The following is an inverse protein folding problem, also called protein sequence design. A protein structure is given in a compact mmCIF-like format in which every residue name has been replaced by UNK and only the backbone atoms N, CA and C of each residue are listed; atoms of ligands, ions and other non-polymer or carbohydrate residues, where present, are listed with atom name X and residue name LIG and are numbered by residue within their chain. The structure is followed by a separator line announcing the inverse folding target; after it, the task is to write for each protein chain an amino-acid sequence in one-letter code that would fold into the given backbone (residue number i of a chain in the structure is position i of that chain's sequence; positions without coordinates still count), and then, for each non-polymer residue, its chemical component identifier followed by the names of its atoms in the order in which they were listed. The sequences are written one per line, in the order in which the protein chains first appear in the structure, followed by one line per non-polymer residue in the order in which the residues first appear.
data_IF_964492579717
#
_entry.id   IF_964492579717
#
_cell.length_a   1.000
_cell.length_b   1.000
_cell.length_c   1.000
_cell.angle_alpha   90.00
_cell.angle_beta   90.00
_cell.angle_gamma   90.00
#
_symmetry.space_group_name_H-M   'P 1'
#
loop_
_entity.id
_entity.type
_entity.pdbx_description
1 polymer ?
#
# COMPACT_ATOMS: atom_id res chain seq x y z
N UNK A 1 -2.92 -3.35 42.18
CA UNK A 1 -2.24 -1.97 41.68
C UNK A 1 -4.18 -1.08 41.89
N UNK A 2 -4.41 0.02 42.08
CA UNK A 2 -5.66 0.51 43.08
C UNK A 2 -6.21 1.34 41.64
N UNK A 3 -7.26 1.08 41.61
CA UNK A 3 -8.05 1.43 40.29
C UNK A 3 -8.46 2.59 39.78
N UNK A 4 -7.76 2.61 38.18
CA UNK A 4 -8.18 4.02 37.83
C UNK A 4 -9.30 4.27 37.55
N UNK A 5 -9.91 4.61 39.14
CA UNK A 5 -11.31 5.21 38.83
C UNK A 5 -11.43 6.69 37.81
N UNK A 6 -12.76 7.22 37.90
CA UNK A 6 -13.04 8.44 37.04
C UNK A 6 -12.29 9.58 37.53
N UNK A 7 -11.60 10.10 36.72
CA UNK A 7 -10.22 11.38 37.36
C UNK A 7 -11.12 12.23 36.68
N UNK A 8 -10.89 13.82 37.54
CA UNK A 8 -10.95 14.89 37.24
C UNK A 8 -10.96 15.47 35.34
N UNK A 9 -11.65 15.60 35.28
CA UNK A 9 -11.24 16.18 33.52
C UNK A 9 -10.57 17.91 33.82
N UNK A 10 -10.72 18.45 34.71
CA UNK A 10 -9.70 19.93 34.74
C UNK A 10 -8.14 19.80 35.27
N UNK A 11 -7.82 18.59 35.48
CA UNK A 11 -6.61 17.95 36.31
C UNK A 11 -5.42 18.72 35.99
N UNK A 12 -5.09 19.82 35.64
CA UNK A 12 -3.77 20.52 35.41
C UNK A 12 -2.50 19.76 35.78
N UNK A 13 -1.43 19.34 35.20
CA UNK A 13 -0.41 19.08 35.71
C UNK A 13 0.76 20.15 36.61
N UNK A 14 1.42 19.97 37.80
CA UNK A 14 2.24 20.57 38.22
C UNK A 14 3.42 21.27 36.86
N UNK A 15 4.02 22.35 37.10
CA UNK A 15 5.23 22.63 36.03
C UNK A 15 6.01 21.30 36.31
N UNK A 16 6.54 20.57 37.06
CA UNK A 16 7.68 19.65 37.24
C UNK A 16 7.36 18.39 36.21
N UNK A 17 5.64 18.31 36.12
CA UNK A 17 4.47 17.34 35.61
C UNK A 17 4.66 17.38 34.11
N UNK A 18 4.72 18.87 33.68
CA UNK A 18 4.51 19.30 32.31
C UNK A 18 5.97 18.98 31.51
N UNK A 19 7.22 19.05 32.12
CA UNK A 19 8.62 19.23 32.23
C UNK A 19 8.82 17.85 31.75
N UNK A 20 8.46 17.10 32.44
CA UNK A 20 8.24 15.21 32.07
C UNK A 20 7.40 14.94 30.65
N UNK A 21 6.16 15.33 31.02
CA UNK A 21 5.37 15.14 29.68
C UNK A 21 6.01 15.77 28.52
N UNK A 22 6.31 16.90 28.43
CA UNK A 22 7.39 18.05 27.31
C UNK A 22 8.41 16.59 27.03
N UNK A 23 8.99 15.59 28.21
CA UNK A 23 10.03 15.18 27.35
C UNK A 23 9.58 13.89 26.87
N UNK A 24 8.52 13.16 27.75
CA UNK A 24 8.15 12.48 26.74
C UNK A 24 7.17 12.41 25.34
N UNK A 25 6.49 13.18 25.48
CA UNK A 25 5.79 14.07 24.13
C UNK A 25 7.24 14.37 22.94
N UNK A 26 8.74 14.48 23.46
CA UNK A 26 9.67 14.58 22.18
C UNK A 26 10.32 13.63 21.73
N UNK A 27 9.81 12.08 22.56
CA UNK A 27 9.77 10.66 22.28
C UNK A 27 10.05 10.58 20.66
N UNK A 28 11.26 9.36 19.96
CA UNK A 28 11.15 9.21 18.45
C UNK A 28 9.81 8.86 18.92
N UNK A 29 8.94 8.15 17.42
CA UNK A 29 7.61 7.69 16.83
C UNK A 29 8.53 5.81 17.56
N UNK A 30 7.41 5.35 17.99
CA UNK A 30 7.93 3.39 18.13
C UNK A 30 8.79 3.41 19.82
N UNK A 31 9.20 4.55 20.20
CA UNK A 31 9.74 4.82 21.52
C UNK A 31 9.17 4.14 22.45
N UNK A 32 9.03 2.94 23.46
CA UNK A 32 7.74 2.34 24.54
C UNK A 32 8.23 2.98 25.99
N UNK A 33 6.89 3.51 26.78
CA UNK A 33 7.16 4.32 26.98
C UNK A 33 6.65 3.30 28.84
N UNK A 34 7.71 3.76 29.89
CA UNK A 34 7.55 2.97 31.04
C UNK A 34 6.39 3.18 31.78
N UNK A 35 6.15 2.74 32.11
CA UNK A 35 5.28 1.89 32.84
C UNK A 35 4.65 3.33 33.95
N UNK A 36 5.34 4.13 34.93
CA UNK A 36 5.27 5.30 35.58
C UNK A 36 5.00 6.58 34.56
N UNK A 37 5.36 6.36 32.82
CA UNK A 37 4.98 7.34 32.41
C UNK A 37 3.95 7.13 31.59
N UNK A 38 3.83 6.02 31.40
CA UNK A 38 2.12 5.60 31.02
C UNK A 38 0.77 5.90 31.92
N UNK A 39 1.36 5.63 33.36
CA UNK A 39 0.19 6.04 34.50
C UNK A 39 0.46 7.03 34.18
N UNK A 40 1.56 8.50 34.18
CA UNK A 40 1.72 10.12 34.14
C UNK A 40 0.73 10.50 32.67
N UNK A 41 1.29 9.89 31.79
CA UNK A 41 0.49 10.03 30.60
C UNK A 41 -1.21 9.87 30.38
N UNK A 42 -1.68 8.60 31.18
CA UNK A 42 -3.28 8.39 31.61
C UNK A 42 -3.92 9.13 32.34
N UNK A 43 -3.29 9.77 33.41
CA UNK A 43 -3.39 10.45 34.33
C UNK A 43 -3.96 12.02 34.21
N UNK A 44 -3.07 12.56 33.28
CA UNK A 44 -2.96 13.64 32.50
C UNK A 44 -3.71 13.87 30.79
N UNK A 45 -4.48 12.57 30.61
CA UNK A 45 -4.80 12.63 29.46
C UNK A 45 -5.75 13.80 28.90
N UNK A 46 -6.78 13.97 30.07
CA UNK A 46 -8.32 15.01 29.36
C UNK A 46 -7.05 16.69 29.65
N UNK A 47 -5.91 16.78 29.74
CA UNK A 47 -4.95 18.08 29.69
C UNK A 47 -4.22 17.87 27.98
N UNK A 48 -4.06 16.30 27.93
CA UNK A 48 -3.32 16.00 26.85
C UNK A 48 -4.15 15.87 25.47
N UNK A 49 -5.21 15.99 25.28
CA UNK A 49 -6.33 16.31 24.31
C UNK A 49 -6.43 17.03 23.21
N UNK A 50 -5.97 18.32 24.18
CA UNK A 50 -5.34 19.53 22.97
C UNK A 50 -4.11 19.66 22.62
N UNK A 51 -2.97 18.76 22.44
CA UNK A 51 -1.82 18.67 21.83
C UNK A 51 -1.88 17.14 21.10
N UNK A 52 -1.44 17.82 19.68
CA UNK A 52 -1.92 17.12 18.81
C UNK A 52 -0.81 15.94 18.98
N UNK A 53 0.64 15.64 18.70
CA UNK A 53 1.38 14.94 18.96
C UNK A 53 1.72 13.85 20.29
N UNK A 54 0.66 13.73 20.73
CA UNK A 54 0.37 13.50 22.68
C UNK A 54 -0.95 12.10 22.45
N UNK A 55 -1.07 12.02 21.01
CA UNK A 55 -2.70 11.14 20.76
C UNK A 55 -1.83 9.91 20.71
N UNK A 56 -0.78 9.26 20.00
CA UNK A 56 0.47 8.15 19.77
C UNK A 56 0.35 7.79 21.23
N UNK A 57 1.42 8.62 21.91
CA UNK A 57 2.03 8.38 22.46
C UNK A 57 1.21 7.67 24.12
N UNK A 58 -0.23 8.66 23.99
CA UNK A 58 -1.91 8.27 25.18
C UNK A 58 -2.28 6.74 24.55
N UNK A 59 -2.47 6.82 23.29
CA UNK A 59 -3.08 5.19 22.82
C UNK A 59 -2.26 4.51 22.88
N UNK A 60 -0.77 4.70 22.93
CA UNK A 60 0.45 3.07 23.94
C UNK A 60 -0.02 3.18 25.20
N UNK A 61 -0.39 3.73 25.99
CA UNK A 61 -0.69 3.25 27.23
C UNK A 61 -2.19 2.78 27.82
N UNK A 62 -2.67 2.79 26.79
CA UNK A 62 -4.26 2.26 26.93
C UNK A 62 -4.05 0.60 27.13
N UNK A 63 -4.68 -0.18 27.96
CA UNK A 63 -4.96 -1.63 28.37
C UNK A 63 -6.08 -1.85 27.32
N UNK A 64 -6.03 -2.49 25.96
CA UNK A 64 -6.93 -3.09 25.12
C UNK A 64 -7.40 -3.82 25.65
N UNK A 65 -7.14 -5.17 26.62
CA UNK A 65 -7.82 -6.17 26.97
C UNK A 65 -9.29 -5.06 28.54
N UNK A 66 -8.76 -4.11 28.47
CA UNK A 66 -9.73 -4.02 29.77
C UNK A 66 -11.08 -2.69 28.88
N UNK A 67 -12.56 -3.26 29.22
CA UNK A 67 -13.37 -2.65 28.19
C UNK A 67 -13.60 -0.89 28.93
N UNK A 68 -13.33 -1.26 29.87
CA UNK A 68 -13.59 0.67 30.08
C UNK A 68 -12.18 1.24 30.20
N UNK A 69 -11.46 0.81 29.93
CA UNK A 69 -10.23 2.04 29.61
C UNK A 69 -10.43 2.52 27.91
N UNK A 70 -10.65 0.89 27.55
CA UNK A 70 -10.83 0.77 25.81
C UNK A 70 -12.21 2.38 25.63
N UNK A 71 -13.11 1.97 25.91
CA UNK A 71 -14.43 2.73 26.19
C UNK A 71 -13.84 4.44 26.09
N UNK A 72 -13.05 4.69 27.56
CA UNK A 72 -12.64 6.23 27.72
C UNK A 72 -11.62 6.52 26.62
N UNK A 73 -10.72 5.43 26.22
CA UNK A 73 -9.74 6.07 25.05
C UNK A 73 -10.66 6.35 23.54
N UNK A 74 -11.35 5.39 23.33
CA UNK A 74 -12.13 5.19 22.18
C UNK A 74 -13.58 7.02 22.07
N UNK A 75 -13.84 7.48 23.54
CA UNK A 75 -14.66 8.56 23.56
C UNK A 75 -13.74 9.51 23.54
N UNK A 76 -12.37 9.70 23.93
CA UNK A 76 -11.52 10.52 24.00
C UNK A 76 -10.66 10.96 22.48
N UNK A 77 -11.12 10.02 21.74
CA UNK A 77 -10.04 9.73 20.38
C UNK A 77 -11.01 10.43 19.70
N UNK A 78 -12.33 10.96 19.75
CA UNK A 78 -13.22 11.35 18.56
C UNK A 78 -12.88 12.98 19.31
N UNK A 79 -12.59 13.42 20.51
CA UNK A 79 -12.27 14.72 20.84
C UNK A 79 -11.24 15.17 21.17
N UNK A 80 -10.15 14.27 21.12
CA UNK A 80 -8.89 14.75 20.35
C UNK A 80 -8.78 15.76 19.54
N UNK A 81 -7.47 16.56 19.57
CA UNK A 81 -6.89 17.35 18.52
C UNK A 81 -6.99 16.66 17.46
N UNK A 82 -7.18 17.21 16.04
CA UNK A 82 -6.79 15.99 15.01
C UNK A 82 -5.19 16.25 14.55
N UNK A 83 -4.74 14.94 14.69
CA UNK A 83 -3.64 14.87 14.42
C UNK A 83 -2.89 14.83 12.92
N UNK A 84 -1.88 15.46 12.96
CA UNK A 84 -1.50 15.21 11.47
C UNK A 84 -1.11 13.91 10.52
N UNK A 85 -1.17 14.00 9.07
CA UNK A 85 -1.18 13.63 8.61
C UNK A 85 0.19 12.45 8.72
N UNK A 86 1.17 12.72 8.95
CA UNK A 86 2.60 11.72 9.10
C UNK A 86 2.63 11.09 10.52
N UNK A 87 1.96 11.88 11.59
CA UNK A 87 1.75 10.93 12.64
C UNK A 87 1.26 10.05 12.76
N UNK A 88 -0.21 10.25 11.87
CA UNK A 88 -0.96 8.89 11.67
C UNK A 88 -0.75 7.25 10.91
N UNK A 89 0.82 7.51 10.32
CA UNK A 89 1.77 6.76 9.84
C UNK A 89 1.72 6.00 11.09
N UNK A 90 2.20 6.28 12.22
CA UNK A 90 2.67 5.55 13.53
C UNK A 90 1.17 4.64 13.81
N UNK A 91 0.24 5.60 14.02
CA UNK A 91 -0.83 4.31 14.20
C UNK A 91 -1.11 2.76 13.68
N UNK A 92 -0.22 2.65 12.43
CA UNK A 92 -0.68 1.58 11.11
C UNK A 92 0.37 1.17 11.88
N UNK A 93 0.95 1.01 12.45
CA UNK A 93 2.53 0.01 12.93
C UNK A 93 1.82 -1.43 13.83
N UNK A 94 3.13 -1.86 14.34
CA UNK A 94 2.38 -3.04 14.42
C UNK A 94 2.00 -2.71 16.05
N UNK A 95 2.03 -1.56 16.65
CA UNK A 95 1.96 -1.44 17.91
C UNK A 95 0.64 -1.25 18.20
N UNK A 96 0.04 -0.95 16.95
CA UNK A 96 -1.56 -0.55 17.12
C UNK A 96 -2.77 -1.66 16.29
N UNK A 97 -3.25 -2.24 17.13
CA UNK A 97 -4.48 -3.36 16.54
C UNK A 97 -5.59 -3.00 16.43
N UNK A 98 -5.91 -2.27 17.45
CA UNK A 98 -7.73 -1.99 17.83
C UNK A 98 -7.90 -1.06 16.05
N UNK A 99 -9.08 -1.87 16.13
CA UNK A 99 -10.02 -1.77 14.63
C UNK A 99 -10.01 0.09 14.60
N UNK A 100 -10.45 0.70 15.46
CA UNK A 100 -11.17 2.04 16.05
C UNK A 100 -9.72 3.25 15.62
N UNK A 101 -8.91 2.27 16.00
CA UNK A 101 -7.51 3.24 16.18
C UNK A 101 -7.42 3.42 14.56
N UNK A 102 -7.27 1.99 13.87
CA UNK A 102 -6.84 2.13 12.50
C UNK A 102 -7.60 2.92 11.56
N UNK A 103 -9.20 2.62 11.89
CA UNK A 103 -9.74 3.53 11.33
C UNK A 103 -9.70 5.30 11.47
N UNK A 104 -9.83 5.43 12.58
CA UNK A 104 -9.52 7.23 12.74
C UNK A 104 -7.74 6.89 11.78
N UNK A 105 -7.15 6.40 12.29
CA UNK A 105 -5.40 6.67 11.25
C UNK A 105 -5.98 6.75 9.61
N UNK A 106 -6.66 6.04 9.39
CA UNK A 106 -6.84 5.78 8.09
C UNK A 106 -8.15 7.05 7.44
N UNK A 107 -8.71 7.22 8.37
CA UNK A 107 -9.71 8.60 8.26
C UNK A 107 -8.62 10.01 8.30
N UNK A 108 -7.48 9.84 8.64
CA UNK A 108 -6.40 10.76 8.67
C UNK A 108 -5.58 10.82 7.32
N UNK A 109 -5.22 9.69 6.40
CA UNK A 109 -4.71 9.71 5.57
C UNK A 109 -5.63 10.45 4.38
N UNK A 110 -7.19 10.14 4.60
CA UNK A 110 -8.22 10.63 3.55
C UNK A 110 -8.01 12.31 3.40
N UNK A 111 -7.52 12.75 4.06
CA UNK A 111 -7.04 13.89 3.99
C UNK A 111 -6.19 14.60 2.96
N UNK A 112 -4.99 13.37 2.77
CA UNK A 112 -3.88 13.79 2.57
C UNK A 112 -4.29 14.07 0.52
N UNK A 113 -2.94 14.74 0.16
CA UNK A 113 -3.75 14.44 -1.27
C UNK A 113 -3.14 13.02 -2.32
N UNK A 114 -3.47 12.99 -3.09
CA UNK A 114 -2.76 11.78 -3.80
C UNK A 114 -1.13 11.77 -3.51
N UNK A 115 -0.49 13.05 -4.22
CA UNK A 115 1.13 13.13 -4.10
C UNK A 115 1.52 12.18 -2.85
N UNK A 116 1.24 12.88 -1.91
CA UNK A 116 1.38 12.47 -0.11
C UNK A 116 1.32 11.18 0.31
N UNK A 117 0.08 10.50 -0.36
CA UNK A 117 -0.18 9.43 -0.54
C UNK A 117 0.63 8.76 -1.39
N UNK A 118 1.07 8.98 -2.70
CA UNK A 118 2.19 8.18 -3.39
C UNK A 118 3.74 8.03 -3.04
N UNK A 119 3.72 8.89 -1.88
CA UNK A 119 5.10 9.05 -0.90
C UNK A 119 4.88 7.81 0.20
N UNK A 120 3.96 7.50 0.72
CA UNK A 120 3.71 6.72 1.93
C UNK A 120 3.01 5.50 1.35
N UNK A 121 2.99 5.32 -0.12
CA UNK A 121 1.99 4.17 -0.56
C UNK A 121 3.25 2.74 -0.40
N UNK A 122 4.22 2.58 -0.39
CA UNK A 122 5.24 1.26 -0.28
C UNK A 122 4.83 0.89 1.03
N UNK A 123 5.03 2.39 2.27
CA UNK A 123 4.94 1.82 3.60
C UNK A 123 3.31 1.41 3.72
N UNK A 124 2.46 1.86 3.18
CA UNK A 124 1.05 1.93 4.08
C UNK A 124 0.85 0.53 3.08
N UNK A 125 1.25 -0.18 1.91
CA UNK A 125 1.42 -1.80 1.34
C UNK A 125 2.05 -2.50 2.90
N UNK A 126 2.93 -2.27 2.81
CA UNK A 126 3.96 -2.83 4.11
C UNK A 126 2.65 -3.12 5.51
N UNK A 127 1.89 -1.70 5.64
CA UNK A 127 1.18 -1.79 6.95
C UNK A 127 -0.02 -2.62 6.62
N UNK A 128 -0.30 -3.47 5.35
CA UNK A 128 -1.51 -4.55 5.41
C UNK A 128 -1.03 -5.57 6.62
N UNK A 129 -0.08 -5.80 6.10
CA UNK A 129 0.44 -6.89 7.37
C UNK A 129 0.10 -6.82 8.91
N UNK A 130 -0.75 -6.14 9.24
CA UNK A 130 -0.99 -5.68 10.55
C UNK A 130 -2.43 -5.19 10.62
N UNK A 131 -3.22 -5.25 9.72
CA UNK A 131 -4.69 -5.67 9.49
C UNK A 131 -5.59 -6.29 9.39
N UNK A 132 -6.39 -6.39 10.41
CA UNK A 132 -7.30 -7.74 10.58
C UNK A 132 -7.69 -8.50 9.04
N UNK A 133 -6.99 -9.73 8.80
CA UNK A 133 -7.38 -10.52 7.78
C UNK A 133 -8.39 -10.93 7.03
N UNK A 134 -9.51 -11.23 8.31
CA UNK A 134 -10.58 -11.48 8.11
C UNK A 134 -11.37 -10.50 7.04
N UNK A 135 -10.72 -9.22 7.32
CA UNK A 135 -11.34 -8.14 6.82
C UNK A 135 -11.29 -8.14 5.40
N UNK A 136 -9.83 -8.73 5.28
CA UNK A 136 -9.69 -8.72 3.64
C UNK A 136 -9.70 -10.00 2.67
N UNK A 137 -10.14 -11.05 3.40
CA UNK A 137 -10.55 -12.07 2.84
C UNK A 137 -12.33 -11.87 2.53
N UNK A 138 -12.96 -11.71 3.49
CA UNK A 138 -14.47 -11.23 3.28
C UNK A 138 -14.85 -11.20 1.92
N UNK A 139 -14.23 -10.63 1.12
CA UNK A 139 -14.57 -10.44 -0.59
C UNK A 139 -14.26 -11.02 -1.45
N UNK A 140 -13.20 -11.85 -1.34
CA UNK A 140 -12.87 -13.34 -2.20
C UNK A 140 -13.95 -14.32 -2.19
N UNK A 141 -14.28 -14.66 -0.88
CA UNK A 141 -15.62 -15.68 -1.02
C UNK A 141 -16.50 -15.14 -1.17
N UNK A 142 -17.36 -13.88 -1.41
CA UNK A 142 -18.32 -13.54 -2.32
C UNK A 142 -18.41 -13.84 -3.89
N UNK A 143 -17.33 -13.24 -4.16
CA UNK A 143 -17.05 -13.42 -5.82
C UNK A 143 -17.20 -14.82 -6.56
N UNK A 144 -16.25 -15.29 -5.89
CA UNK A 144 -16.37 -17.12 -6.12
C UNK A 144 -17.36 -17.86 -6.16
N UNK A 145 -18.68 -16.96 -5.77
CA UNK A 145 -19.95 -17.72 -5.70
C UNK A 145 -20.88 -17.36 -7.35
N UNK A 146 -20.15 -16.19 -7.98
CA UNK A 146 -21.34 -15.68 -8.72
C UNK A 146 -21.26 -15.81 -10.30
N UNK A 147 -19.68 -17.06 -10.26
CA UNK A 147 -19.86 -17.50 -11.79
C UNK A 147 -20.70 -18.90 -12.57
N UNK A 148 -21.65 -19.07 -12.18
CA UNK A 148 -22.39 -20.01 -12.02
C UNK A 148 -24.07 -19.25 -12.49
N UNK A 149 -24.64 -18.38 -12.38
CA UNK A 149 -25.88 -17.74 -12.89
C UNK A 149 -25.54 -16.75 -13.71
N UNK A 150 -25.35 -16.67 -14.89
CA UNK A 150 -25.42 -15.43 -16.16
C UNK A 150 -26.55 -16.36 -16.37
N UNK A 151 -27.96 -15.46 -16.46
CA UNK A 151 -29.30 -15.18 -16.89
C UNK A 151 -30.38 -14.88 -16.77
N UNK A 152 -30.85 -13.69 -15.97
CA UNK A 152 -31.86 -13.21 -16.78
C UNK A 152 -31.41 -11.43 -16.00
N UNK A 153 -32.02 -10.52 -16.87
CA UNK A 153 -32.88 -9.45 -16.74
C UNK A 153 -32.68 -8.08 -16.44
N UNK A 154 -32.64 -6.82 -17.09
CA UNK A 154 -32.17 -5.75 -16.75
C UNK A 154 -32.79 -5.06 -15.80
N UNK A 155 -32.13 -3.67 -15.83
CA UNK A 155 -32.80 -2.54 -15.09
C UNK A 155 -32.58 -2.42 -13.31
N UNK A 156 -31.43 -1.36 -13.42
CA UNK A 156 -31.28 -0.49 -12.32
C UNK A 156 -30.66 -0.77 -10.87
N UNK A 157 -30.11 0.04 -10.21
CA UNK A 157 -29.56 0.32 -8.71
C UNK A 157 -28.74 -1.04 -7.89
N UNK A 158 -27.51 -0.92 -8.14
CA UNK A 158 -26.64 -1.34 -6.75
C UNK A 158 -25.75 -0.45 -6.33
N UNK A 159 -25.93 0.79 -5.77
CA UNK A 159 -25.12 1.25 -4.56
C UNK A 159 -25.40 0.47 -3.87
N UNK A 160 -25.02 -0.30 -3.08
CA UNK A 160 -25.05 -1.20 -2.18
C UNK A 160 -23.59 -1.90 -1.99
N UNK A 161 -22.33 -0.95 -1.30
CA UNK A 161 -21.53 -1.72 -0.31
C UNK A 161 -22.03 -2.24 0.69
N UNK A 162 -22.14 -3.33 0.80
CA UNK A 162 -22.59 -4.09 2.01
C UNK A 162 -21.61 -4.24 2.97
N UNK A 163 -21.92 -3.51 4.18
CA UNK A 163 -20.58 -3.76 5.42
C UNK A 163 -21.07 -5.08 5.75
N UNK A 164 -20.42 -6.22 6.09
CA UNK A 164 -21.20 -7.35 6.91
C UNK A 164 -21.97 -6.46 8.47
N UNK A 165 -22.64 -6.40 8.63
CA UNK A 165 -23.57 -5.91 10.41
C UNK A 165 -23.21 -7.05 10.60
N UNK A 166 -22.52 -7.56 11.49
CA UNK A 166 -22.38 -7.97 13.38
C UNK A 166 -22.80 -7.19 14.16
N UNK A 167 -23.94 -8.39 14.22
CA UNK A 167 -25.22 -8.37 15.46
C UNK A 167 -24.66 -7.93 16.39
N UNK A 168 -24.56 -6.94 17.30
CA UNK A 168 -24.85 -7.07 18.84
C UNK A 168 -25.35 -5.56 18.94
N UNK A 169 -26.48 -5.41 19.77
CA UNK A 169 -27.09 -4.30 20.68
C UNK A 169 -26.85 -3.02 20.78
N UNK A 170 -27.96 -2.14 19.87
CA UNK A 170 -28.53 -0.92 21.28
C UNK A 170 -26.97 0.05 21.59
N UNK A 171 -27.14 1.64 20.68
CA UNK A 171 -27.83 2.65 20.83
C UNK A 171 -27.62 3.80 20.06
N UNK A 172 -28.37 4.79 20.60
CA UNK A 172 -28.81 5.42 19.42
C UNK A 172 -28.03 6.54 18.83
N UNK A 173 -27.82 7.48 17.92
CA UNK A 173 -27.72 9.10 17.61
C UNK A 173 -26.25 9.46 17.60
N UNK A 174 -25.22 9.29 16.40
CA UNK A 174 -24.70 10.26 16.17
C UNK A 174 -23.44 9.85 14.61
N UNK A 175 -23.00 11.03 13.90
CA UNK A 175 -23.16 10.81 12.67
C UNK A 175 -21.77 10.07 12.53
N UNK A 176 -21.79 8.31 12.49
CA UNK A 176 -20.15 8.08 12.33
C UNK A 176 -19.78 8.26 11.04
N UNK A 177 -18.49 8.64 10.18
CA UNK A 177 -18.10 8.23 9.31
C UNK A 177 -18.02 6.72 8.80
N UNK A 178 -18.15 5.68 7.80
CA UNK A 178 -17.95 4.21 8.09
C UNK A 178 -16.94 4.03 8.62
N UNK A 179 -16.74 2.73 9.77
CA UNK A 179 -15.54 2.19 9.83
C UNK A 179 -14.46 1.84 8.66
N UNK A 180 -13.59 2.74 7.88
CA UNK A 180 -13.20 1.44 6.74
C UNK A 180 -11.69 1.71 7.32
N UNK A 181 -11.39 0.77 6.83
CA UNK A 181 -10.12 -0.32 7.27
C UNK A 181 -9.14 -0.02 5.91
N UNK A 182 -7.86 -0.22 6.08
CA UNK A 182 -6.76 0.54 5.21
C UNK A 182 -7.05 0.22 3.55
N UNK A 183 -7.32 -1.25 3.96
CA UNK A 183 -7.55 -2.25 2.79
C UNK A 183 -8.30 -1.58 1.39
N UNK A 184 -9.45 -1.48 2.19
CA UNK A 184 -10.50 -0.95 1.90
C UNK A 184 -10.40 0.55 1.01
N UNK A 185 -9.70 1.44 2.03
CA UNK A 185 -9.50 2.99 1.67
C UNK A 185 -8.51 2.84 0.57
N UNK A 186 -6.81 1.86 0.37
CA UNK A 186 -6.65 1.84 -0.64
C UNK A 186 -7.21 1.97 -2.15
N UNK A 187 -7.75 0.28 -2.01
CA UNK A 187 -8.58 -0.25 -3.14
C UNK A 187 -9.64 1.26 -3.90
N UNK A 188 -9.98 2.18 -2.75
CA UNK A 188 -11.28 3.15 -2.66
C UNK A 188 -10.18 3.96 -3.76
N UNK A 189 -8.96 4.49 -3.43
CA UNK A 189 -8.34 5.51 -4.14
C UNK A 189 -8.20 4.81 -5.32
N UNK A 190 -6.99 3.74 -5.30
CA UNK A 190 -6.83 3.53 -6.50
C UNK A 190 -7.60 3.43 -7.50
N UNK A 191 -9.13 2.98 -7.18
CA UNK A 191 -9.92 3.33 -8.32
C UNK A 191 -10.30 4.83 -8.71
N UNK A 192 -10.22 5.84 -8.40
CA UNK A 192 -10.42 6.91 -8.66
C UNK A 192 -8.92 7.52 -9.39
N UNK A 193 -7.85 7.17 -8.84
CA UNK A 193 -6.11 7.38 -9.82
C UNK A 193 -5.51 6.01 -10.70
N UNK A 194 -5.46 6.25 -11.73
CA UNK A 194 -4.83 4.93 -11.95
C UNK A 194 -3.43 4.85 -11.64
N UNK A 195 -2.57 6.32 -11.52
CA UNK A 195 -1.32 5.86 -11.13
C UNK A 195 -1.07 5.28 -9.75
N UNK A 196 -1.55 5.17 -8.53
CA UNK A 196 -1.84 5.03 -7.48
C UNK A 196 -2.56 3.30 -7.56
N UNK A 197 -3.62 2.85 -8.74
CA UNK A 197 -3.68 1.46 -8.93
C UNK A 197 -2.49 1.14 -9.26
N UNK A 198 -1.68 1.35 -10.52
CA UNK A 198 -0.61 1.14 -11.15
C UNK A 198 0.60 0.60 -9.89
N UNK A 199 0.75 1.10 -8.50
CA UNK A 199 1.97 1.35 -7.63
C UNK A 199 1.37 0.18 -7.10
N UNK A 200 0.22 0.47 -6.10
CA UNK A 200 -0.30 -0.31 -5.36
C UNK A 200 -0.67 -2.09 -5.90
N UNK A 201 -0.95 -2.26 -7.16
CA UNK A 201 -0.94 -3.44 -7.60
C UNK A 201 0.99 -4.31 -7.79
N UNK A 202 1.74 -3.44 -8.21
CA UNK A 202 2.95 -4.12 -8.41
C UNK A 202 3.83 -4.25 -6.88
N UNK A 203 3.44 -3.13 -5.52
CA UNK A 203 3.85 -3.40 -4.82
C UNK A 203 3.20 -4.54 -3.50
N UNK A 204 2.15 -4.85 -3.98
CA UNK A 204 1.33 -5.98 -3.39
C UNK A 204 1.83 -7.28 -3.94
N UNK A 205 1.78 -6.92 -5.40
CA UNK A 205 2.41 -8.53 -6.27
C UNK A 205 3.41 -9.00 -6.13
N UNK A 206 4.58 -8.05 -6.06
CA UNK A 206 5.75 -8.54 -5.24
C UNK A 206 5.80 -9.13 -3.90
N UNK A 207 5.18 -8.76 -3.24
CA UNK A 207 5.14 -9.44 -1.99
C UNK A 207 4.20 -10.51 -1.41
N UNK A 208 3.32 -10.98 -2.76
CA UNK A 208 2.86 -12.56 -3.25
C UNK A 208 3.97 -13.46 -3.57
N UNK A 209 4.89 -12.93 -4.66
CA UNK A 209 6.11 -13.63 -4.75
C UNK A 209 7.15 -13.76 -3.92
N UNK A 210 7.86 -13.09 -3.39
CA UNK A 210 8.14 -13.05 -1.78
C UNK A 210 7.84 -13.95 -0.42
N UNK A 211 7.99 -15.37 -0.27
CA UNK A 211 8.23 -15.84 0.84
C UNK A 211 8.15 -17.13 0.95
N UNK A 212 9.93 -17.71 1.56
CA UNK A 212 10.03 -19.31 1.30
C UNK A 212 9.59 -20.08 2.69
N UNK A 213 9.35 -19.17 4.05
CA UNK A 213 8.90 -19.25 4.93
C UNK A 213 7.42 -19.89 5.39
N UNK A 214 6.74 -21.00 5.94
CA UNK A 214 5.61 -21.56 6.13
C UNK A 214 4.99 -20.17 7.18
N UNK A 215 5.36 -19.41 7.94
CA UNK A 215 5.34 -18.69 8.97
C UNK A 215 4.43 -17.33 8.05
N UNK A 216 5.12 -17.32 7.02
CA UNK A 216 5.05 -16.31 5.84
C UNK A 216 4.01 -16.49 5.33
N UNK A 217 2.90 -17.98 4.99
CA UNK A 217 1.89 -18.16 4.40
C UNK A 217 0.97 -17.28 4.52
N UNK A 218 0.48 -17.67 5.45
CA UNK A 218 -0.64 -16.51 5.80
C UNK A 218 -0.84 -14.96 5.54
N UNK A 219 0.76 -14.46 5.42
CA UNK A 219 1.05 -13.28 4.64
C UNK A 219 0.38 -13.05 3.59
N UNK A 220 1.16 -14.50 3.21
CA UNK A 220 1.45 -13.74 1.48
C UNK A 220 -0.31 -14.49 0.95
N UNK A 221 -0.87 -15.05 1.54
CA UNK A 221 -2.01 -15.76 1.27
C UNK A 221 -2.99 -14.20 1.05
N UNK A 222 -2.74 -13.42 2.96
CA UNK A 222 -3.15 -12.19 2.99
C UNK A 222 -3.41 -11.27 1.92
N UNK A 223 -2.37 -11.28 1.11
CA UNK A 223 -1.59 -10.15 -0.12
C UNK A 223 -2.27 -10.79 -1.60
N UNK A 224 -2.26 -12.19 -1.81
CA UNK A 224 -2.94 -12.67 -2.59
C UNK A 224 -4.17 -11.94 -2.32
N UNK A 225 -5.47 -12.82 -1.56
CA UNK A 225 -6.58 -12.02 -1.06
C UNK A 225 -6.66 -10.50 -1.93
N UNK A 226 -6.17 -9.78 -1.23
CA UNK A 226 -5.78 -8.16 -1.52
C UNK A 226 -5.63 -8.20 -2.85
N UNK A 227 -4.79 -8.21 -3.34
CA UNK A 227 -4.80 -8.20 -5.40
C UNK A 227 -6.08 -8.96 -5.81
N UNK A 228 -6.14 -9.86 -5.44
CA UNK A 228 -7.59 -10.73 -6.30
C UNK A 228 -8.81 -9.65 -5.77
N UNK A 229 -9.10 -8.87 -4.45
CA UNK A 229 -10.06 -8.17 -4.16
C UNK A 229 -9.86 -6.68 -5.28
N UNK A 230 -8.58 -6.07 -5.63
CA UNK A 230 -7.89 -5.31 -6.02
C UNK A 230 -8.36 -5.26 -7.59
N UNK A 231 -8.37 -6.39 -8.17
CA UNK A 231 -8.52 -7.50 -9.76
C UNK A 231 -10.21 -6.87 -9.76
N UNK A 232 -10.57 -7.74 -8.45
CA UNK A 232 -12.07 -7.81 -8.77
C UNK A 232 -12.86 -6.81 -8.87
N UNK A 233 -12.80 -5.67 -7.85
CA UNK A 233 -13.14 -3.98 -7.41
C UNK A 233 -12.94 -3.06 -8.80
N UNK A 234 -11.70 -3.79 -9.43
CA UNK A 234 -11.23 -2.73 -10.78
C UNK A 234 -12.26 -3.08 -11.83
N UNK A 235 -12.57 -4.40 -11.76
CA UNK A 235 -13.55 -5.15 -13.07
C UNK A 235 -15.04 -4.69 -12.59
N UNK A 236 -15.49 -4.28 -11.79
CA UNK A 236 -17.05 -4.40 -11.49
C UNK A 236 -17.13 -2.86 -11.05
N UNK A 237 -16.62 -1.76 -10.80
CA UNK A 237 -16.43 -0.62 -10.24
C UNK A 237 -17.04 0.07 -11.71
N UNK A 238 -16.48 0.23 -12.59
CA UNK A 238 -17.10 1.23 -14.09
C UNK A 238 -16.13 0.51 -14.98
N UNK A 239 -16.53 1.68 -16.04
CA UNK A 239 -15.32 0.99 -17.48
C UNK A 239 -14.66 1.70 -17.41
N UNK A 240 -14.05 2.76 -16.81
CA UNK A 240 -12.35 3.35 -16.41
C UNK A 240 -11.30 2.52 -15.78
N UNK A 241 -11.82 1.93 -14.48
CA UNK A 241 -11.37 0.62 -13.66
C UNK A 241 -11.19 -0.64 -14.42
N UNK A 242 -11.99 -1.04 -15.40
CA UNK A 242 -11.57 -1.76 -16.33
C UNK A 242 -10.95 -1.82 -17.05
N UNK A 243 -10.46 -0.58 -17.67
CA UNK A 243 -9.59 -0.08 -18.40
C UNK A 243 -8.22 -0.24 -18.10
N UNK A 244 -7.85 0.25 -16.39
CA UNK A 244 -6.95 0.19 -15.43
C UNK A 244 -6.96 -1.42 -15.09
N UNK A 245 -7.63 -1.77 -15.04
CA UNK A 245 -7.16 -3.74 -14.65
C UNK A 245 -6.67 -4.20 -15.83
N UNK A 246 -7.04 -4.14 -17.07
CA UNK A 246 -7.12 -4.78 -18.28
C UNK A 246 -5.31 -3.91 -18.92
N UNK A 247 -5.49 -3.15 -18.41
CA UNK A 247 -3.33 -2.23 -18.98
C UNK A 247 -2.74 -2.84 -17.26
N UNK A 248 -3.21 -2.69 -16.40
CA UNK A 248 -2.46 -4.45 -15.56
C UNK A 248 -2.32 -5.26 -16.06
N UNK A 249 -3.25 -5.62 -16.43
CA UNK A 249 -2.59 -7.18 -17.07
C UNK A 249 -1.60 -7.04 -18.33
N UNK A 250 -1.89 -6.08 -19.35
CA UNK A 250 -0.92 -6.11 -19.84
C UNK A 250 0.60 -5.88 -19.84
N UNK A 251 0.58 -4.91 -18.50
CA UNK A 251 1.95 -5.08 -18.55
C UNK A 251 2.37 -5.88 -17.69
N UNK A 252 1.61 -6.74 -16.97
CA UNK A 252 2.20 -8.05 -16.00
C UNK A 252 2.45 -8.81 -17.44
N UNK A 253 1.64 -9.27 -18.40
CA UNK A 253 1.96 -9.86 -19.64
C UNK A 253 3.20 -9.60 -20.30
N UNK A 254 3.59 -7.99 -20.26
CA UNK A 254 4.64 -7.63 -20.90
C UNK A 254 5.96 -7.93 -20.01
N UNK A 255 6.08 -7.77 -18.49
CA UNK A 255 7.06 -8.00 -18.04
C UNK A 255 6.92 -9.83 -17.83
N UNK A 256 6.06 -10.53 -18.27
CA UNK A 256 6.63 -12.13 -17.80
C UNK A 256 7.01 -12.70 -19.09
N UNK A 257 7.10 -11.98 -20.05
CA UNK A 257 7.10 -11.94 -21.68
C UNK A 257 8.64 -11.39 -21.85
N UNK A 258 9.18 -10.45 -20.83
CA UNK A 258 10.41 -10.03 -21.18
C UNK A 258 11.52 -10.91 -20.22
N UNK A 259 10.80 -11.57 -19.02
CA UNK A 259 11.57 -12.53 -18.27
C UNK A 259 11.35 -13.88 -18.94
N UNK A 260 11.11 -14.51 -20.24
CA UNK A 260 10.92 -15.37 -20.78
C UNK A 260 12.16 -14.94 -21.32
N UNK A 261 12.27 -14.12 -22.48
CA UNK A 261 13.34 -13.56 -23.43
C UNK A 261 14.17 -13.29 -22.75
N UNK A 262 14.52 -12.78 -21.72
CA UNK A 262 15.84 -12.74 -20.77
C UNK A 262 16.10 -13.94 -20.82
N UNK A 263 15.31 -15.13 -19.75
CA UNK A 263 15.86 -16.85 -19.63
C UNK A 263 16.59 -16.53 -20.63
N UNK A 264 16.07 -16.93 -22.30
CA UNK A 264 16.33 -17.38 -23.04
C UNK A 264 17.94 -16.93 -23.49
N UNK A 265 17.90 -15.68 -23.43
CA UNK A 265 19.39 -14.98 -23.79
C UNK A 265 20.14 -15.35 -22.77
N UNK A 266 19.98 -15.74 -21.64
CA UNK A 266 20.83 -16.27 -20.58
C UNK A 266 21.42 -17.34 -20.46
N UNK A 267 20.74 -18.26 -20.80
CA UNK A 267 20.99 -19.65 -21.52
C UNK A 267 21.99 -19.97 -22.67
N UNK A 268 22.15 -18.88 -23.12
CA UNK A 268 22.69 -18.78 -24.76
C UNK A 268 24.41 -18.69 -24.36
N UNK A 269 25.60 -20.05 -24.51
CA UNK A 269 26.95 -19.39 -24.42
C UNK A 269 27.61 -18.47 -25.29
N UNK A 270 28.43 -17.88 -25.17
CA UNK A 270 29.03 -17.06 -25.56
C UNK A 270 29.31 -15.19 -25.09
N UNK A 271 30.34 -14.69 -25.86
CA UNK A 271 30.39 -12.91 -25.40
C UNK A 271 29.27 -12.14 -25.06
N UNK A 272 29.39 -11.35 -24.68
CA UNK A 272 28.07 -10.33 -24.27
C UNK A 272 27.57 -9.71 -25.90
N UNK A 273 28.04 -9.72 -26.81
CA UNK A 273 27.73 -9.06 -28.17
C UNK A 273 27.22 -10.03 -28.86
N UNK A 274 27.40 -12.09 -28.93
CA UNK A 274 26.51 -13.12 -29.10
C UNK A 274 25.12 -12.90 -28.68
N UNK A 275 25.26 -12.63 -27.53
CA UNK A 275 24.20 -12.69 -26.26
C UNK A 275 23.06 -11.21 -26.85
N UNK A 276 23.88 -10.28 -27.18
CA UNK A 276 23.35 -9.18 -27.73
C UNK A 276 22.67 -9.32 -28.89
N UNK A 277 23.62 -9.96 -30.08
CA UNK A 277 22.84 -10.09 -31.40
C UNK A 277 21.89 -11.43 -31.17
N UNK A 278 21.78 -12.28 -30.76
CA UNK A 278 20.59 -12.92 -30.23
C UNK A 278 19.64 -12.62 -29.88
N UNK A 279 19.76 -11.59 -28.49
CA UNK A 279 18.26 -10.77 -28.05
C UNK A 279 17.71 -10.31 -29.36
N UNK A 280 18.66 -9.31 -30.55
CA UNK A 280 18.03 -8.58 -31.31
C UNK A 280 17.40 -9.41 -32.23
N UNK A 281 18.09 -10.60 -32.64
CA UNK A 281 17.20 -11.46 -33.50
C UNK A 281 15.74 -12.06 -33.08
N UNK A 282 15.69 -12.40 -31.68
CA UNK A 282 14.37 -12.17 -30.95
C UNK A 282 13.12 -11.55 -30.66
N UNK A 283 13.97 -10.04 -30.75
CA UNK A 283 12.70 -8.94 -30.60
C UNK A 283 12.14 -8.55 -32.44
N UNK A 284 13.41 -9.02 -33.23
CA UNK A 284 12.80 -8.78 -34.45
C UNK A 284 12.58 -9.99 -35.22
N UNK A 285 12.07 -10.81 -34.99
CA UNK A 285 11.27 -12.19 -35.16
C UNK A 285 9.45 -11.91 -35.00
N UNK A 286 9.53 -10.43 -34.15
CA UNK A 286 7.92 -9.91 -33.99
C UNK A 286 7.01 -11.31 -33.73
N UNK A 287 5.83 -11.43 -34.11
CA UNK A 287 4.70 -12.79 -34.11
C UNK A 287 5.60 -13.72 -34.33
N UNK A 288 6.74 -14.36 -34.72
CA UNK A 288 7.42 -15.55 -35.03
C UNK A 288 8.37 -15.75 -33.73
N UNK A 289 8.62 -15.17 -32.40
CA UNK A 289 9.35 -14.80 -31.70
C UNK A 289 8.75 -15.87 -31.00
N UNK A 290 9.71 -17.05 -30.33
CA UNK A 290 9.43 -18.18 -29.44
C UNK A 290 8.63 -17.83 -28.31
N UNK A 291 8.45 -16.52 -27.63
CA UNK A 291 8.21 -15.98 -26.53
C UNK A 291 6.68 -15.41 -27.14
N UNK A 292 5.83 -15.55 -27.75
CA UNK A 292 4.79 -15.18 -28.73
C UNK A 292 4.44 -14.20 -27.99
N UNK A 293 5.41 -12.99 -28.63
CA UNK A 293 4.79 -11.63 -27.70
C UNK A 293 5.68 -10.68 -28.55
N UNK A 294 4.52 -9.75 -29.71
CA UNK A 294 5.75 -8.21 -30.38
C UNK A 294 6.03 -7.50 -29.64
N UNK A 295 7.74 -7.27 -29.41
CA UNK A 295 7.68 -6.33 -28.86
C UNK A 295 8.50 -5.09 -30.10
N UNK A 296 8.06 -5.21 -31.23
CA UNK A 296 8.35 -4.14 -32.13
C UNK A 296 6.80 -2.81 -32.23
N UNK A 297 5.99 -3.85 -31.86
CA UNK A 297 4.44 -3.22 -32.12
C UNK A 297 3.49 -3.67 -31.01
N UNK A 298 3.29 -3.61 -30.19
CA UNK A 298 2.15 -3.74 -29.18
C UNK A 298 1.03 -2.57 -28.54
N UNK A 299 0.17 -2.80 -28.26
CA UNK A 299 -0.64 -1.88 -27.91
C UNK A 299 -0.33 -0.79 -26.96
N UNK A 300 0.18 0.63 -26.50
CA UNK A 300 0.52 1.42 -25.42
C UNK A 300 0.32 1.25 -24.24
N UNK A 301 1.46 0.59 -23.71
CA UNK A 301 0.88 0.44 -22.27
C UNK A 301 1.83 1.11 -21.27
N UNK A 302 1.33 1.82 -19.98
CA UNK A 302 1.95 2.31 -18.82
C UNK A 302 3.18 1.47 -18.91
N UNK A 303 4.14 2.20 -18.06
CA UNK A 303 5.04 2.03 -17.87
C UNK A 303 4.96 1.43 -16.37
N UNK A 304 5.29 -0.03 -15.73
CA UNK A 304 5.39 -0.35 -14.11
C UNK A 304 6.07 0.53 -13.32
N UNK A 305 6.78 0.62 -13.34
CA UNK A 305 8.43 1.55 -12.75
C UNK A 305 7.49 3.31 -12.99
N UNK A 306 6.99 4.11 -14.11
CA UNK A 306 6.29 5.44 -14.03
C UNK A 306 5.06 5.35 -15.25
N UNK A 307 3.91 5.32 -14.37
CA UNK A 307 2.45 5.07 -15.43
C UNK A 307 2.28 6.43 -15.95
N UNK A 308 2.76 7.44 -15.92
CA UNK A 308 2.91 8.49 -16.57
C UNK A 308 3.34 8.30 -17.87
N UNK A 309 4.47 7.52 -18.41
CA UNK A 309 4.89 7.45 -19.76
C UNK A 309 4.57 5.80 -20.39
N UNK A 310 3.86 5.95 -21.33
CA UNK A 310 3.64 4.72 -22.15
C UNK A 310 4.24 4.22 -23.24
N UNK A 311 4.57 3.59 -23.22
CA UNK A 311 5.64 3.05 -24.34
C UNK A 311 4.73 1.70 -25.34
N UNK A 312 4.99 1.99 -26.98
CA UNK A 312 4.17 1.35 -27.77
C UNK A 312 5.43 0.39 -28.64
N UNK A 313 6.59 0.53 -28.36
CA UNK A 313 7.47 -0.29 -28.52
C UNK A 313 9.26 -0.59 -28.05
N UNK A 314 9.89 -1.88 -28.33
CA UNK A 314 11.27 -1.58 -27.60
C UNK A 314 11.95 -1.32 -29.48
N UNK A 315 13.19 -0.14 -28.77
CA UNK A 315 14.01 -0.44 -30.38
C UNK A 315 15.35 -1.35 -29.98
N UNK A 316 14.88 -2.32 -31.30
CA UNK A 316 16.18 -3.71 -30.87
C UNK A 316 17.48 -3.08 -31.66
N UNK A 317 17.58 -1.96 -32.36
CA UNK A 317 19.12 -1.48 -32.65
C UNK A 317 20.16 -0.85 -31.49
N UNK A 318 19.18 -0.07 -30.41
CA UNK A 318 19.46 0.20 -29.28
C UNK A 318 19.60 -0.48 -28.00
N UNK A 319 19.36 -1.76 -27.76
CA UNK A 319 19.70 -2.59 -26.53
C UNK A 319 21.17 -2.95 -26.52
N UNK A 320 21.24 -2.93 -24.98
CA UNK A 320 22.56 -3.43 -24.50
C UNK A 320 22.48 -4.43 -23.49
N UNK A 321 23.30 -5.60 -23.23
CA UNK A 321 24.03 -5.91 -22.11
C UNK A 321 24.69 -5.52 -21.23
N UNK A 322 24.83 -5.00 -20.16
CA UNK A 322 26.07 -4.49 -19.14
C UNK A 322 27.02 -5.65 -18.75
N UNK A 323 27.95 -5.67 -18.55
CA UNK A 323 29.23 -6.77 -17.96
C UNK A 323 28.95 -6.65 -16.88
N UNK A 324 28.07 -6.99 -16.14
CA UNK A 324 27.85 -7.60 -14.53
C UNK A 324 27.52 -9.25 -14.71
N UNK A 325 28.20 -9.48 -13.44
CA UNK A 325 27.87 -10.75 -12.94
C UNK A 325 26.31 -11.43 -13.29
N UNK A 326 25.37 -10.51 -12.67
CA UNK A 326 23.59 -10.52 -12.79
C UNK A 326 23.10 -10.41 -14.41
N UNK A 327 23.76 -10.00 -15.30
CA UNK A 327 23.48 -9.30 -16.77
C UNK A 327 22.38 -8.54 -16.85
N UNK A 328 22.41 -7.51 -16.20
CA UNK A 328 21.64 -6.35 -16.75
C UNK A 328 21.39 -6.35 -18.07
N UNK A 329 19.86 -6.08 -18.63
CA UNK A 329 19.43 -5.56 -20.24
C UNK A 329 19.17 -4.45 -20.14
N UNK A 330 19.70 -3.18 -20.82
CA UNK A 330 19.27 -2.29 -21.33
C UNK A 330 18.49 -2.30 -22.67
N UNK A 331 17.30 -2.01 -22.17
CA UNK A 331 15.80 -1.83 -23.00
C UNK A 331 15.41 -0.63 -23.67
N UNK A 332 16.25 -0.32 -24.79
CA UNK A 332 15.31 1.49 -25.37
C UNK A 332 13.97 1.29 -25.45
N UNK A 333 13.50 1.88 -25.02
CA UNK A 333 11.44 1.81 -25.58
C UNK A 333 11.20 3.26 -26.29
N UNK A 334 10.56 2.88 -27.01
CA UNK A 334 10.02 4.31 -27.51
C UNK A 334 8.31 4.59 -27.10
N UNK A 335 8.31 5.71 -27.04
CA UNK A 335 7.24 6.20 -26.32
C UNK A 335 5.68 7.34 -26.95
N UNK A 336 4.81 6.73 -26.53
CA UNK A 336 3.68 7.24 -27.44
C UNK A 336 3.80 8.34 -28.01
N UNK A 337 4.98 9.49 -27.50
CA UNK A 337 5.47 10.77 -28.10
C UNK A 337 6.48 10.69 -29.15
N UNK A 338 6.70 9.47 -29.15
CA UNK A 338 7.92 9.56 -30.58
C UNK A 338 9.08 9.60 -29.73
N UNK A 339 9.55 9.79 -28.02
CA UNK A 339 10.76 9.89 -27.17
C UNK A 339 11.09 8.81 -26.88
N UNK A 340 12.72 8.11 -26.99
CA UNK A 340 13.73 7.48 -26.62
C UNK A 340 13.39 6.89 -25.03
N UNK A 341 12.77 5.85 -24.68
CA UNK A 341 12.63 5.84 -22.92
C UNK A 341 13.49 4.58 -22.64
N UNK A 342 14.54 4.84 -21.87
CA UNK A 342 15.91 3.36 -21.59
C UNK A 342 15.74 2.94 -20.40
N UNK A 343 15.43 1.89 -20.40
CA UNK A 343 15.22 1.10 -18.95
C UNK A 343 16.14 0.03 -18.94
N UNK A 344 17.00 0.31 -17.43
CA UNK A 344 17.19 -1.19 -17.25
C UNK A 344 16.44 -2.32 -16.61
N UNK A 345 16.60 -3.49 -16.97
CA UNK A 345 15.62 -4.68 -16.93
C UNK A 345 17.48 -5.45 -16.13
N UNK A 346 16.42 -5.84 -14.73
CA UNK A 346 17.57 -6.88 -14.07
C UNK A 346 16.36 -8.36 -13.27
N UNK A 347 16.86 -9.28 -13.34
CA UNK A 347 15.82 -10.61 -13.30
C UNK A 347 17.03 -11.34 -12.47
N UNK A 348 16.51 -11.99 -11.15
CA UNK A 348 17.34 -12.87 -9.78
C UNK A 348 17.81 -11.86 -9.29
N UNK A 349 17.94 -10.42 -9.03
CA UNK A 349 18.15 -9.65 -8.31
C UNK A 349 17.17 -8.93 -7.82
N UNK A 350 17.00 -8.61 -6.15
CA UNK A 350 16.49 -7.63 -5.55
C UNK A 350 16.48 -6.85 -5.23
N UNK A 351 15.06 -6.22 -5.87
CA UNK A 351 15.98 -4.43 -6.02
C UNK A 351 14.66 -3.94 -5.13
N UNK A 352 14.10 -4.31 -4.44
CA UNK A 352 13.58 -3.54 -3.09
C UNK A 352 14.08 -2.82 -1.91
N UNK A 353 15.12 -3.47 -1.69
CA UNK A 353 16.34 -2.29 -0.88
C UNK A 353 16.77 -0.99 -1.99
N UNK A 354 17.18 -1.34 -2.93
CA UNK A 354 17.09 0.17 -3.90
C UNK A 354 16.30 0.88 -4.17
N UNK A 355 14.89 0.92 -4.26
CA UNK A 355 13.26 1.10 -4.07
C UNK A 355 13.40 1.69 -2.83
N UNK A 356 13.38 1.32 -2.00
CA UNK A 356 13.00 1.69 -0.90
C UNK A 356 14.24 3.07 -0.66
N UNK A 357 15.32 2.83 -0.70
CA UNK A 357 16.35 3.72 -1.05
C UNK A 357 16.07 4.86 -1.89
N UNK A 358 15.51 4.77 -2.82
CA UNK A 358 15.27 5.58 -3.95
C UNK A 358 14.17 6.60 -3.61
N UNK A 359 12.92 5.91 -2.97
CA UNK A 359 11.69 6.57 -2.70
C UNK A 359 12.01 7.29 -1.39
N UNK A 360 13.20 6.95 -0.41
CA UNK A 360 13.61 7.67 0.24
C UNK A 360 14.12 8.96 -0.09
N UNK A 361 14.96 8.86 -0.65
CA UNK A 361 16.00 10.06 -1.36
C UNK A 361 14.79 11.12 -2.02
N UNK A 362 13.24 10.70 -3.03
CA UNK A 362 12.49 11.36 -3.12
C UNK A 362 11.78 12.09 -1.93
N UNK A 363 11.84 11.10 -1.14
CA UNK A 363 10.92 11.95 0.10
C UNK A 363 11.68 12.96 0.31
N UNK A 364 13.03 12.56 1.16
CA UNK A 364 13.99 13.75 1.14
C UNK A 364 13.94 15.52 0.67
N UNK A 365 14.35 14.89 -0.78
CA UNK A 365 14.17 16.41 -1.78
C UNK A 365 13.12 16.75 -1.28
N UNK A 366 11.82 16.28 -1.60
CA UNK A 366 10.53 16.79 -1.68
C UNK A 366 10.34 17.67 -0.12
N UNK A 367 10.76 17.04 0.95
CA UNK A 367 11.30 17.64 2.45
C UNK A 367 12.08 18.90 2.34
N UNK A 368 12.97 18.38 1.58
CA UNK A 368 13.69 20.01 1.85
C UNK A 368 13.32 21.44 1.05
N UNK A 369 12.70 20.80 -0.07
CA UNK A 369 11.92 22.02 -1.04
C UNK A 369 10.76 22.53 0.10
N UNK A 370 10.16 21.65 0.57
CA UNK A 370 8.55 22.76 0.86
C UNK A 370 9.08 23.21 2.33
N UNK A 371 10.44 23.26 3.56
CA UNK A 371 11.21 24.25 4.27
C UNK A 371 12.05 24.94 3.89
#
# INVERSE_FOLDING_TARGET
RSGRKAMDKDLKPSREQRDKLTQILAYPPGQYLSIEEQDLVWKYRFFLSQHKKALAKFLQCVHWDKQEEVKQALDLLQQWVTMDTDDALELLGPTYHHPKVRSYAVSRLRQASDEDLLLYLLQLVQALRYERYDLINAYVVDAAGEEQNSLNSSSENYANVVVPSDSTSCDSTKSSSPEIDLSTFLIQRACEKPIIANYLFWYAYVECENNSSVKDKAITDMYQAFVERLSLTLKTKNEQTQQVRLSIEAQKKFVDKLVELTNIVKRVQGSAKVKEDKLRSLLLAGDDSPVRFNFLNFDPIPLPLDPEIKIRRIIPEKIRIFKSAKLPFLFVCETIQGEEYPIIFKYGDDLRQDQLILQIITLMDRVRYYN
#
